data_IF_232809886156
#
_entry.id   IF_232809886156
#
_cell.length_a   1.000
_cell.length_b   1.000
_cell.length_c   1.000
_cell.angle_alpha   90.00
_cell.angle_beta   90.00
_cell.angle_gamma   90.00
#
_symmetry.space_group_name_H-M   'P 1'
#
loop_
_entity.id
_entity.type
_entity.pdbx_description
1 polymer ?
#
# COMPACT_ATOMS: atom_id res chain seq x y z
N UNK A 1 22.63 1.87 3.71
CA UNK A 1 23.05 3.38 4.17
C UNK A 1 22.81 4.09 5.54
N UNK A 2 23.72 2.93 5.99
CA UNK A 2 23.83 3.55 7.77
C UNK A 2 25.50 3.73 7.73
N UNK A 3 26.15 4.48 8.65
CA UNK A 3 27.44 4.54 8.75
C UNK A 3 27.68 3.62 9.84
N UNK A 4 29.56 3.59 10.41
CA UNK A 4 30.09 2.65 11.07
C UNK A 4 29.39 2.22 12.44
N UNK A 5 28.92 3.40 13.24
CA UNK A 5 28.18 3.61 14.50
C UNK A 5 26.75 2.89 14.40
N UNK A 6 26.23 2.39 13.07
CA UNK A 6 24.67 1.85 12.37
C UNK A 6 23.83 3.31 12.47
N UNK A 7 24.27 4.47 12.87
CA UNK A 7 23.03 5.82 12.80
C UNK A 7 22.75 5.94 10.76
N UNK A 8 21.96 6.29 10.59
CA UNK A 8 21.78 6.25 9.22
C UNK A 8 22.22 7.63 8.57
N UNK A 9 22.50 7.33 7.54
CA UNK A 9 23.14 8.29 6.89
C UNK A 9 21.96 9.47 6.29
N UNK A 10 22.50 10.77 6.15
CA UNK A 10 21.08 12.03 5.90
C UNK A 10 22.32 11.49 4.60
N UNK A 11 20.42 12.48 3.91
CA UNK A 11 20.33 12.64 2.43
C UNK A 11 21.38 13.43 1.65
N UNK A 12 21.96 14.17 2.08
CA UNK A 12 22.85 14.92 1.93
C UNK A 12 24.17 13.85 1.62
N UNK A 13 24.79 12.99 2.81
CA UNK A 13 25.83 12.59 2.47
C UNK A 13 25.69 11.12 1.15
N UNK A 14 24.71 10.31 1.54
CA UNK A 14 23.95 9.94 0.51
C UNK A 14 24.38 9.84 -0.76
N UNK A 15 24.17 11.34 -1.49
CA UNK A 15 23.75 12.05 -2.44
C UNK A 15 25.44 12.21 -2.46
N UNK A 16 25.90 12.54 -2.16
CA UNK A 16 27.55 12.77 -2.31
C UNK A 16 28.28 11.51 -2.72
N UNK A 17 28.00 10.74 -1.98
CA UNK A 17 28.91 9.60 -2.37
C UNK A 17 28.62 9.09 -3.31
N UNK A 18 27.32 9.20 -3.96
CA UNK A 18 27.03 9.19 -5.67
C UNK A 18 27.63 9.53 -6.33
N UNK A 19 27.84 10.82 -6.17
CA UNK A 19 28.32 12.18 -7.22
C UNK A 19 27.13 12.96 -7.86
N UNK A 20 25.59 12.40 -6.59
CA UNK A 20 24.69 13.22 -7.40
C UNK A 20 24.18 14.95 -6.87
N UNK A 21 25.14 15.02 -5.72
CA UNK A 21 24.65 16.35 -4.98
C UNK A 21 25.34 17.54 -5.78
N UNK A 22 24.46 18.34 -5.78
CA UNK A 22 25.04 19.84 -5.92
C UNK A 22 25.46 21.09 -5.31
N UNK A 23 25.71 22.15 -5.81
CA UNK A 23 25.82 23.14 -4.47
C UNK A 23 24.35 23.54 -4.61
N UNK A 24 23.68 24.61 -3.80
CA UNK A 24 22.50 24.61 -3.51
C UNK A 24 21.18 23.54 -3.54
N UNK A 25 21.66 22.58 -4.01
CA UNK A 25 20.31 21.65 -4.17
C UNK A 25 19.53 21.78 -2.75
N UNK A 26 18.29 21.56 -2.84
CA UNK A 26 17.43 21.95 -1.97
C UNK A 26 16.54 20.18 -1.46
N UNK A 27 16.84 19.96 -0.36
CA UNK A 27 16.25 18.82 0.45
C UNK A 27 15.29 18.85 -0.22
N UNK A 28 13.94 19.52 -0.16
CA UNK A 28 12.91 19.50 -1.01
C UNK A 28 12.06 20.80 -1.76
N UNK A 29 11.44 20.62 -2.51
CA UNK A 29 10.56 21.44 -3.51
C UNK A 29 9.30 22.07 -2.37
N UNK A 30 8.99 23.11 -2.79
CA UNK A 30 7.77 23.39 -1.83
C UNK A 30 7.01 24.27 -2.82
N UNK A 31 5.50 24.17 -2.50
CA UNK A 31 4.52 24.84 -3.32
C UNK A 31 4.46 26.39 -2.76
N UNK A 32 4.06 26.91 -3.49
CA UNK A 32 3.44 28.24 -2.75
C UNK A 32 2.83 28.27 -1.62
N UNK A 33 1.73 27.18 -1.56
CA UNK A 33 1.20 26.98 -0.21
C UNK A 33 1.54 26.37 0.86
N UNK A 34 2.46 26.34 0.69
CA UNK A 34 3.44 26.12 2.16
C UNK A 34 3.82 24.43 1.92
N UNK A 35 3.34 23.62 1.29
CA UNK A 35 3.12 22.25 1.09
C UNK A 35 4.53 21.59 0.08
N UNK A 36 4.83 20.17 0.28
CA UNK A 36 5.46 19.71 -0.03
C UNK A 36 5.05 19.43 -1.66
N UNK A 37 5.86 19.58 -2.76
CA UNK A 37 5.75 19.87 -4.06
C UNK A 37 5.65 17.88 -4.75
N UNK A 38 4.87 17.16 -4.61
CA UNK A 38 4.88 15.67 -4.40
C UNK A 38 5.39 15.38 -6.26
N UNK A 39 5.03 16.82 -7.39
CA UNK A 39 5.04 16.53 -8.46
C UNK A 39 6.73 16.43 -8.58
N UNK A 40 7.71 16.72 -8.22
CA UNK A 40 9.16 16.82 -7.85
C UNK A 40 9.28 15.61 -8.02
N UNK A 41 8.75 14.52 -7.16
CA UNK A 41 8.66 12.74 -7.34
C UNK A 41 8.39 11.96 -8.79
N UNK A 42 7.66 12.39 -9.80
CA UNK A 42 7.46 12.19 -11.06
C UNK A 42 8.79 12.43 -11.97
N UNK A 43 9.82 11.79 -11.43
CA UNK A 43 11.01 12.10 -12.29
C UNK A 43 12.00 13.55 -12.68
N UNK A 44 11.38 14.21 -11.43
CA UNK A 44 12.43 15.12 -11.39
C UNK A 44 13.35 15.24 -10.96
N UNK A 45 13.90 16.33 -11.17
CA UNK A 45 15.87 16.35 -10.57
C UNK A 45 15.98 17.81 -9.67
N UNK A 46 14.97 18.64 -9.80
CA UNK A 46 14.53 19.45 -9.05
C UNK A 46 15.20 19.67 -7.33
N UNK A 47 15.20 18.68 -6.28
CA UNK A 47 15.43 18.54 -5.48
C UNK A 47 15.94 16.80 -4.46
N UNK A 48 16.88 16.71 -3.77
CA UNK A 48 17.36 15.71 -3.17
C UNK A 48 16.64 14.54 -3.48
N UNK A 49 15.60 14.95 -2.83
CA UNK A 49 14.68 13.77 -2.81
C UNK A 49 14.36 13.13 -3.69
N UNK A 50 13.48 14.11 -5.41
CA UNK A 50 13.81 13.97 -6.38
C UNK A 50 14.65 12.75 -6.77
N UNK A 51 15.85 13.38 -6.56
CA UNK A 51 17.18 12.30 -7.46
C UNK A 51 17.60 10.80 -6.60
N UNK A 52 16.89 10.90 -5.19
CA UNK A 52 17.19 9.78 -4.47
C UNK A 52 16.54 9.00 -4.91
N UNK A 53 14.82 9.22 -4.78
CA UNK A 53 13.87 8.42 -5.35
C UNK A 53 14.28 7.63 -7.33
N UNK A 54 14.80 8.26 -7.90
CA UNK A 54 14.84 7.91 -9.08
C UNK A 54 15.80 6.64 -9.26
N UNK A 55 17.28 6.90 -7.69
CA UNK A 55 17.66 5.70 -7.99
C UNK A 55 17.40 4.26 -8.09
N UNK A 56 17.94 3.46 -8.34
CA UNK A 56 18.10 2.22 -9.40
C UNK A 56 17.34 1.31 -7.71
N UNK A 57 17.81 1.51 -6.88
CA UNK A 57 18.21 0.44 -5.46
C UNK A 57 16.52 1.17 -4.91
N UNK A 58 16.65 2.38 -5.05
CA UNK A 58 15.20 2.99 -4.22
C UNK A 58 13.80 2.79 -5.02
N UNK A 59 13.87 2.16 -6.06
CA UNK A 59 12.77 2.30 -7.15
C UNK A 59 12.73 0.64 -6.79
N UNK A 60 13.97 -0.10 -6.73
CA UNK A 60 13.77 -1.46 -6.44
C UNK A 60 13.50 -2.54 -5.16
N UNK A 61 13.42 -1.30 -4.09
CA UNK A 61 13.21 -1.13 -2.81
C UNK A 61 12.07 -1.77 -2.58
N UNK A 62 12.05 -3.06 -2.23
CA UNK A 62 10.34 -3.56 -1.62
C UNK A 62 9.89 -3.38 -0.21
N UNK A 63 9.17 -3.46 -0.01
CA UNK A 63 8.64 -3.23 1.25
C UNK A 63 8.69 -4.33 2.20
N UNK A 64 9.32 -3.73 3.02
CA UNK A 64 9.22 -4.72 4.84
C UNK A 64 8.17 -6.08 4.47
N UNK A 65 6.93 -5.60 4.80
CA UNK A 65 5.85 -6.25 4.77
C UNK A 65 5.73 -7.28 3.38
N UNK A 66 6.69 -6.68 2.02
CA UNK A 66 6.50 -7.65 1.30
C UNK A 66 7.28 -8.79 1.53
N UNK A 67 8.80 -8.56 1.70
CA UNK A 67 9.47 -9.40 1.69
C UNK A 67 9.03 -10.06 3.09
N UNK A 68 8.72 -10.08 3.93
CA UNK A 68 8.01 -10.89 5.23
C UNK A 68 7.17 -11.85 4.77
N UNK A 69 6.06 -11.16 4.16
CA UNK A 69 4.96 -12.36 3.23
C UNK A 69 5.67 -13.30 2.03
N UNK A 70 6.81 -12.60 1.19
CA UNK A 70 7.33 -13.88 -0.09
C UNK A 70 8.64 -14.62 0.94
N UNK A 71 8.96 -14.49 2.52
CA UNK A 71 9.74 -15.18 2.95
C UNK A 71 8.95 -16.42 3.43
N UNK A 72 7.69 -16.57 3.85
CA UNK A 72 6.66 -16.93 4.45
C UNK A 72 6.30 -17.96 3.16
N UNK A 73 6.34 -17.71 2.16
CA UNK A 73 6.05 -18.71 0.72
C UNK A 73 4.68 -18.14 0.01
N UNK A 74 4.42 -16.84 1.06
CA UNK A 74 3.07 -16.08 0.10
C UNK A 74 3.34 -15.10 -0.76
N UNK A 75 2.14 -14.71 -1.45
CA UNK A 75 2.21 -14.11 -2.97
C UNK A 75 1.68 -12.82 -2.18
N UNK A 76 2.29 -11.52 -2.57
CA UNK A 76 1.84 -10.65 -2.32
C UNK A 76 0.92 -9.69 -3.55
N UNK A 77 -0.46 -9.41 -3.55
CA UNK A 77 -1.14 -8.71 -4.51
C UNK A 77 -1.25 -7.16 -4.36
N UNK A 78 -0.73 -6.53 -5.37
CA UNK A 78 -1.21 -5.21 -5.14
C UNK A 78 -2.10 -4.52 -5.53
N UNK A 79 -2.88 -3.99 -4.91
CA UNK A 79 -4.43 -3.15 -5.75
C UNK A 79 -3.94 -2.13 -6.07
N UNK A 80 -4.57 -1.54 -6.59
CA UNK A 80 -4.87 0.17 -7.18
C UNK A 80 -5.22 0.86 -6.05
N UNK A 81 -4.65 1.88 -5.96
CA UNK A 81 -5.15 2.87 -4.52
C UNK A 81 -6.39 3.41 -5.28
N UNK A 82 -7.70 3.18 -4.08
CA UNK A 82 -8.63 4.10 -3.92
C UNK A 82 -9.90 2.93 -5.28
N UNK A 83 -9.38 1.89 -5.33
CA UNK A 83 -10.40 0.96 -6.19
C UNK A 83 -10.73 -0.88 -4.97
N UNK A 84 -11.29 0.03 -4.06
CA UNK A 84 -11.70 -0.90 -3.07
C UNK A 84 -12.85 -1.85 -4.15
N UNK A 85 -13.28 -1.54 -5.07
CA UNK A 85 -14.53 -2.58 -6.05
C UNK A 85 -13.37 -4.03 -7.10
N UNK A 86 -12.30 -3.54 -6.86
CA UNK A 86 -11.48 -4.52 -7.40
C UNK A 86 -10.92 -5.60 -6.43
N UNK A 87 -10.92 -5.67 -5.05
CA UNK A 87 -10.76 -6.65 -3.74
C UNK A 87 -12.18 -7.32 -3.86
N UNK A 88 -12.00 -8.33 -3.99
CA UNK A 88 -13.23 -9.52 -3.75
C UNK A 88 -13.74 -9.53 -2.14
N UNK A 89 -12.51 -9.41 -1.02
CA UNK A 89 -12.68 -9.21 0.27
C UNK A 89 -14.13 -8.37 0.56
N UNK A 90 -13.70 -6.92 0.02
CA UNK A 90 -15.05 -6.59 0.00
C UNK A 90 -16.65 -6.96 -0.38
N UNK A 91 -16.62 -7.99 -1.23
CA UNK A 91 -18.44 -8.48 -1.25
C UNK A 91 -18.47 -9.18 -0.39
N UNK A 92 -17.01 -10.33 -0.34
CA UNK A 92 -17.45 -11.17 0.63
C UNK A 92 -17.99 -10.40 2.27
N UNK A 93 -16.87 -9.79 2.54
CA UNK A 93 -17.67 -8.09 4.12
C UNK A 93 -19.15 -8.22 4.00
N UNK A 94 -19.23 -7.39 2.09
CA UNK A 94 -20.29 -7.18 2.30
C UNK A 94 -21.30 -8.11 2.08
N UNK A 95 -21.27 -9.40 2.11
CA UNK A 95 -22.26 -10.71 2.44
C UNK A 95 -22.46 -10.97 3.70
N UNK A 96 -21.59 -11.36 4.17
CA UNK A 96 -21.33 -11.43 5.79
C UNK A 96 -21.73 -10.09 6.72
N UNK A 97 -22.02 -9.01 6.07
CA UNK A 97 -22.86 -7.78 6.51
C UNK A 97 -24.33 -7.98 6.54
N UNK A 98 -24.56 -8.39 5.21
CA UNK A 98 -25.83 -8.76 5.15
C UNK A 98 -27.24 -9.83 5.81
N UNK A 99 -25.96 -10.79 6.11
CA UNK A 99 -26.71 -11.79 7.21
C UNK A 99 -26.46 -11.16 8.31
N UNK A 100 -25.11 -11.04 9.03
CA UNK A 100 -25.61 -10.22 10.35
C UNK A 100 -27.02 -9.24 10.38
N UNK A 101 -27.02 -8.06 9.35
CA UNK A 101 -27.87 -7.00 9.40
C UNK A 101 -29.34 -8.19 9.65
N UNK A 102 -29.26 -9.01 8.89
CA UNK A 102 -30.78 -9.70 9.06
C UNK A 102 -31.19 -10.09 10.57
N UNK A 103 -30.38 -10.51 11.31
CA UNK A 103 -30.07 -10.97 12.51
C UNK A 103 -29.80 -10.09 13.94
N UNK A 104 -29.30 -9.18 13.80
CA UNK A 104 -28.22 -8.37 14.67
C UNK A 104 -29.84 -7.75 15.48
N UNK A 105 -29.71 -8.06 16.77
CA UNK A 105 -30.68 -7.20 18.03
C UNK A 105 -29.56 -6.09 18.46
N UNK A 106 -28.90 -5.16 17.93
CA UNK A 106 -28.06 -3.89 17.45
C UNK A 106 -27.32 -4.22 19.48
N UNK A 107 -26.78 -5.49 19.80
CA UNK A 107 -26.19 -5.30 20.63
C UNK A 107 -24.93 -6.00 20.45
N UNK A 108 -23.23 -5.04 20.53
CA UNK A 108 -22.06 -5.15 20.30
C UNK A 108 -21.58 -6.55 20.91
N UNK A 109 -22.43 -6.97 21.86
CA UNK A 109 -21.49 -7.95 22.29
C UNK A 109 -22.25 -9.30 21.37
N UNK A 110 -23.54 -9.44 21.42
CA UNK A 110 -24.22 -10.21 20.62
C UNK A 110 -23.88 -10.41 18.81
N UNK A 111 -23.14 -9.29 18.62
CA UNK A 111 -22.46 -8.94 17.36
C UNK A 111 -21.69 -9.65 17.11
N UNK A 112 -20.51 -9.86 17.61
CA UNK A 112 -19.12 -10.30 18.13
C UNK A 112 -19.44 -11.50 18.27
N UNK A 113 -20.35 -12.26 18.64
CA UNK A 113 -20.56 -13.90 19.02
C UNK A 113 -20.96 -14.53 17.70
N UNK A 114 -21.81 -13.67 16.46
CA UNK A 114 -22.58 -13.54 15.77
C UNK A 114 -21.21 -13.46 14.29
N UNK A 115 -20.34 -13.03 14.57
CA UNK A 115 -18.99 -12.33 13.42
C UNK A 115 -18.52 -13.61 12.41
N UNK A 116 -18.58 -15.10 13.55
CA UNK A 116 -17.91 -16.35 12.89
C UNK A 116 -19.16 -17.34 11.95
N UNK A 117 -20.66 -17.06 12.43
CA UNK A 117 -21.46 -17.35 11.87
C UNK A 117 -21.74 -16.70 10.45
N UNK A 118 -21.94 -15.42 10.65
CA UNK A 118 -21.78 -14.03 9.45
C UNK A 118 -20.88 -14.47 9.01
N UNK A 119 -20.06 -15.22 8.79
CA UNK A 119 -18.23 -15.48 7.85
C UNK A 119 -18.95 -16.74 7.27
N UNK A 120 -19.12 -17.67 8.57
CA UNK A 120 -19.41 -18.87 7.69
C UNK A 120 -20.93 -19.16 6.76
N UNK A 121 -21.33 -18.25 6.81
CA UNK A 121 -22.90 -18.46 6.16
C UNK A 121 -22.52 -17.73 4.26
N UNK A 122 -21.21 -17.13 4.39
CA UNK A 122 -20.85 -17.37 2.63
C UNK A 122 -20.53 -18.42 2.55
N UNK A 123 -21.03 -18.61 1.31
CA UNK A 123 -20.36 -20.15 0.88
C UNK A 123 -19.10 -19.91 -0.07
N UNK A 124 -18.38 -21.00 -0.30
CA UNK A 124 -16.72 -20.89 -0.57
C UNK A 124 -17.46 -21.14 -2.48
N UNK A 125 -18.43 -21.45 -3.01
CA UNK A 125 -18.91 -21.16 -4.48
C UNK A 125 -19.18 -19.96 -4.20
N UNK A 126 -19.65 -18.72 -3.69
CA UNK A 126 -19.74 -17.45 -3.88
C UNK A 126 -18.31 -16.70 -3.97
N UNK A 127 -17.72 -17.06 -3.08
CA UNK A 127 -16.20 -16.12 -2.42
C UNK A 127 -15.51 -16.20 -4.29
N UNK A 128 -15.89 -17.63 -4.96
CA UNK A 128 -15.35 -18.07 -6.12
C UNK A 128 -15.39 -17.30 -7.20
N UNK A 129 -17.16 -17.01 -6.86
CA UNK A 129 -17.56 -15.68 -8.18
C UNK A 129 -16.90 -14.33 -7.71
N UNK A 130 -16.78 -14.08 -6.08
CA UNK A 130 -16.70 -12.58 -6.42
C UNK A 130 -15.05 -11.94 -6.66
N UNK A 131 -14.17 -13.30 -6.76
CA UNK A 131 -13.07 -13.58 -6.92
C UNK A 131 -12.93 -13.18 -8.78
N UNK A 132 -13.88 -13.98 -9.57
CA UNK A 132 -14.24 -13.72 -11.03
C UNK A 132 -14.98 -12.30 -11.43
N UNK A 133 -15.63 -11.91 -10.39
CA UNK A 133 -15.68 -10.80 -11.12
C UNK A 133 -15.15 -9.47 -10.99
N UNK A 134 -14.32 -9.58 -9.66
CA UNK A 134 -13.14 -8.58 -9.68
C UNK A 134 -12.14 -8.65 -11.01
N UNK A 135 -12.09 -9.80 -11.24
CA UNK A 135 -10.88 -9.91 -12.06
C UNK A 135 -11.41 -10.01 -13.57
N UNK A 136 -12.79 -10.05 -13.68
CA UNK A 136 -12.85 -9.11 -15.12
C UNK A 136 -13.26 -7.60 -15.06
N UNK A 137 -13.51 -7.12 -14.20
CA UNK A 137 -12.95 -5.67 -13.62
C UNK A 137 -12.11 -5.30 -13.52
N UNK A 138 -10.76 -5.97 -13.06
CA UNK A 138 -9.78 -5.57 -13.84
C UNK A 138 -8.98 -5.94 -14.67
N UNK A 139 -9.55 -6.61 -15.52
CA UNK A 139 -9.49 -6.63 -17.16
C UNK A 139 -9.80 -5.42 -17.72
N UNK A 140 -10.72 -4.43 -17.66
CA UNK A 140 -11.59 -3.88 -18.69
C UNK A 140 -10.57 -2.52 -18.26
N UNK A 141 -10.29 -2.40 -16.95
CA UNK A 141 -9.53 -1.16 -16.66
C UNK A 141 -8.38 -1.01 -17.64
#
# INVERSE_FOLDING_TARGET
MVMPDGIAKGLQMVLQERGLWRPRLQVQCWRPDGKKNKLCLNGGTCCARALIAKEPDFKAQRSCLEEEVELTGHLVHFFPKYHCELNFIEYYWGAAKLYAHQRCGYIIQALQKMVPECLASVQPTLIWKFWAHTERMMRAY
#
